data_IF_176428527455
#
_entry.id   IF_176428527455
#
_cell.length_a   1.000
_cell.length_b   1.000
_cell.length_c   1.000
_cell.angle_alpha   90.00
_cell.angle_beta   90.00
_cell.angle_gamma   90.00
#
_symmetry.space_group_name_H-M   'P 1'
#
loop_
_entity.id
_entity.type
_entity.pdbx_description
1 polymer ?
#
# COMPACT_ATOMS: atom_id res chain seq x y z
N UNK A 1 -0.51 4.39 9.97
CA UNK A 1 0.60 5.68 9.63
C UNK A 1 2.11 5.32 9.54
N UNK A 2 2.76 5.40 8.65
CA UNK A 2 4.33 4.63 8.44
C UNK A 2 4.47 5.89 7.42
N UNK A 3 5.53 6.14 8.18
CA UNK A 3 6.71 7.82 7.52
C UNK A 3 8.20 7.12 7.60
N UNK A 4 8.96 7.49 7.06
CA UNK A 4 10.70 7.33 6.86
C UNK A 4 11.16 5.85 7.54
N UNK A 5 10.50 5.45 7.09
CA UNK A 5 11.22 3.69 6.89
C UNK A 5 11.90 3.08 5.68
N UNK A 6 13.35 3.63 6.27
CA UNK A 6 13.59 3.61 5.24
C UNK A 6 14.38 2.21 4.53
N UNK A 7 13.59 0.93 5.13
CA UNK A 7 14.00 -0.50 4.23
C UNK A 7 12.47 -0.89 3.96
N UNK A 8 11.57 -0.06 3.86
CA UNK A 8 10.41 -0.36 3.47
C UNK A 8 10.50 -0.39 2.48
N UNK A 9 10.99 -1.70 0.72
CA UNK A 9 11.12 -1.87 -0.38
C UNK A 9 9.75 -2.27 -0.66
N UNK A 10 9.37 -3.26 -0.35
CA UNK A 10 8.08 -4.07 -0.61
C UNK A 10 7.27 -4.14 0.15
N UNK A 11 5.83 -3.83 -0.65
CA UNK A 11 4.62 -4.22 0.09
C UNK A 11 4.15 -5.83 0.36
N UNK A 12 3.78 -6.19 1.08
CA UNK A 12 3.15 -7.54 0.88
C UNK A 12 1.75 -7.55 0.67
N UNK A 13 0.92 -8.63 0.62
CA UNK A 13 -0.25 -8.93 0.93
C UNK A 13 -0.44 -9.24 2.44
N UNK A 14 0.18 -10.06 2.94
CA UNK A 14 0.74 -10.58 4.71
C UNK A 14 1.08 -9.60 5.58
N UNK A 15 1.40 -8.79 5.33
CA UNK A 15 1.66 -7.15 5.89
C UNK A 15 0.46 -6.63 6.19
N UNK A 16 -0.53 -6.64 4.70
CA UNK A 16 -1.75 -6.04 5.34
C UNK A 16 -3.21 -6.54 5.24
N UNK A 17 -2.71 -8.15 5.12
CA UNK A 17 -3.98 -9.10 6.27
C UNK A 17 -4.85 -8.46 7.22
N UNK A 18 -4.25 -8.17 8.25
CA UNK A 18 -4.26 -8.16 9.72
C UNK A 18 -4.92 -6.87 10.09
N UNK A 19 -5.03 -6.04 8.74
CA UNK A 19 -5.26 -4.38 9.02
C UNK A 19 -7.18 -4.37 8.26
N UNK A 20 -7.82 -5.39 8.67
CA UNK A 20 -9.16 -5.23 7.88
C UNK A 20 -9.99 -4.03 7.90
N UNK A 21 -9.93 -3.27 8.84
CA UNK A 21 -10.40 -1.91 8.83
C UNK A 21 -9.95 -0.73 8.65
N UNK A 22 -8.96 -1.04 7.78
CA UNK A 22 -7.69 -0.20 7.10
C UNK A 22 -8.20 1.08 6.73
N UNK A 23 -9.01 2.28 6.78
CA UNK A 23 -9.26 3.33 5.67
C UNK A 23 -8.07 4.26 5.54
N UNK A 24 -7.03 4.21 5.83
CA UNK A 24 -6.17 5.09 5.15
C UNK A 24 -4.63 5.19 5.47
N UNK A 25 -4.03 4.55 4.08
CA UNK A 25 -2.38 4.06 4.52
C UNK A 25 -1.95 5.58 4.18
N UNK A 26 -0.55 5.31 4.62
CA UNK A 26 0.37 6.45 4.27
C UNK A 26 1.97 5.60 4.53
N UNK A 27 2.44 5.62 3.54
CA UNK A 27 3.67 5.04 2.89
C UNK A 27 4.24 6.00 2.68
N UNK A 28 5.28 7.06 3.27
CA UNK A 28 5.73 8.09 2.77
C UNK A 28 7.75 8.15 3.03
N UNK A 29 8.12 8.43 2.09
CA UNK A 29 9.96 8.38 2.09
C UNK A 29 10.58 6.79 2.80
N UNK A 30 9.59 6.03 2.04
CA UNK A 30 10.18 4.82 2.80
C UNK A 30 10.81 3.56 1.51
N UNK A 31 11.19 4.25 1.02
CA UNK A 31 12.05 3.93 -0.14
C UNK A 31 11.62 2.61 -0.65
N UNK A 32 9.75 2.38 -1.01
CA UNK A 32 8.83 1.40 -1.49
C UNK A 32 9.35 1.19 -3.12
N UNK A 33 9.45 0.80 -3.95
CA UNK A 33 10.48 -0.17 -5.09
C UNK A 33 8.91 -0.92 -5.30
N UNK A 34 8.16 -1.54 -4.75
CA UNK A 34 7.23 -2.63 -5.23
C UNK A 34 5.97 -2.86 -4.08
N UNK A 35 4.68 -3.11 -5.33
CA UNK A 35 3.65 -3.28 -4.41
C UNK A 35 3.42 -5.39 -4.63
N UNK A 36 2.85 -6.34 -4.26
CA UNK A 36 2.52 -6.99 -4.28
C UNK A 36 1.09 -7.07 -4.80
N UNK A 37 0.87 -7.99 -6.08
CA UNK A 37 -0.48 -8.30 -6.49
C UNK A 37 -1.50 -8.63 -5.38
N UNK A 38 -2.45 -8.21 -5.24
CA UNK A 38 -3.14 -8.00 -3.94
C UNK A 38 -3.31 -7.76 -2.90
N UNK A 39 -2.38 -7.01 -2.80
CA UNK A 39 -1.79 -6.39 -1.58
C UNK A 39 -2.81 -5.79 -0.47
N UNK A 40 -3.90 -5.12 -1.38
CA UNK A 40 -5.12 -4.83 -0.40
C UNK A 40 -6.21 -5.29 -0.62
N UNK A 41 -6.43 -6.54 -0.78
CA UNK A 41 -7.40 -7.76 -1.70
C UNK A 41 -7.74 -7.55 0.08
N UNK A 42 -7.77 -7.52 1.82
CA UNK A 42 -7.90 -7.95 2.48
C UNK A 42 -8.52 -6.18 3.36
N UNK A 43 -8.50 -5.22 2.70
CA UNK A 43 -8.49 -3.83 3.27
C UNK A 43 -9.38 -3.06 2.26
N UNK A 44 -11.30 -4.07 2.53
CA UNK A 44 -11.99 -3.12 1.61
C UNK A 44 -12.59 -2.29 2.11
N UNK A 45 -12.03 -1.56 3.29
CA UNK A 45 -12.70 0.25 3.42
C UNK A 45 -11.37 0.88 3.14
N UNK A 46 -10.47 0.38 2.45
CA UNK A 46 -9.48 1.56 2.52
C UNK A 46 -9.69 2.45 1.34
N UNK A 47 -9.37 3.66 1.71
CA UNK A 47 -10.11 4.77 0.68
C UNK A 47 -9.01 5.92 0.29
N UNK A 48 -7.94 5.71 1.08
CA UNK A 48 -6.78 6.80 0.98
C UNK A 48 -5.60 5.88 0.91
N UNK A 49 -5.31 6.51 -0.28
CA UNK A 49 -3.27 5.51 -0.05
C UNK A 49 -2.44 7.42 -0.57
N UNK A 50 -1.50 7.08 0.18
CA UNK A 50 -0.10 8.01 0.30
C UNK A 50 0.75 7.16 0.16
N UNK A 51 1.15 6.96 -1.36
CA UNK A 51 2.88 6.80 -1.83
C UNK A 51 3.63 7.17 -1.89
N UNK A 52 3.71 8.62 -1.71
CA UNK A 52 4.33 9.32 -2.24
C UNK A 52 6.21 9.55 -1.65
N UNK A 53 6.72 9.98 -2.59
CA UNK A 53 8.26 9.88 -2.02
C UNK A 53 9.20 8.87 -1.89
N UNK A 54 8.19 7.63 -2.33
CA UNK A 54 9.32 6.52 -2.88
C UNK A 54 9.76 6.45 -4.11
N UNK A 55 10.11 5.26 -4.46
CA UNK A 55 10.96 4.54 -5.41
C UNK A 55 10.14 3.85 -6.50
N UNK A 56 8.69 3.46 -6.51
CA UNK A 56 7.85 3.58 -7.56
C UNK A 56 8.38 4.01 -8.96
N UNK A 57 8.72 3.06 -9.71
CA UNK A 57 9.15 3.25 -11.04
C UNK A 57 7.61 3.05 -11.96
N UNK A 58 6.95 2.15 -11.77
CA UNK A 58 5.47 1.68 -12.16
C UNK A 58 4.21 1.57 -10.80
N UNK A 59 3.10 1.51 -11.68
CA UNK A 59 1.89 0.82 -10.45
C UNK A 59 0.84 0.39 -11.17
N UNK A 60 0.16 -0.67 -10.84
CA UNK A 60 -0.48 -1.45 -11.95
C UNK A 60 -2.36 -1.02 -11.12
N UNK A 61 -2.94 -0.54 -12.34
CA UNK A 61 -4.27 -0.29 -11.86
C UNK A 61 -5.44 -1.58 -10.90
N UNK A 62 -4.27 -2.92 -11.40
CA UNK A 62 -5.11 -3.99 -11.06
C UNK A 62 -5.11 -3.95 -9.45
N UNK A 63 -4.23 -3.08 -8.89
CA UNK A 63 -4.06 -3.55 -6.85
C UNK A 63 -5.04 -2.23 -6.44
N UNK A 64 -5.87 -1.80 -7.39
CA UNK A 64 -6.78 -0.53 -6.46
C UNK A 64 -8.44 -1.40 -7.13
N UNK A 65 -8.60 -2.84 -7.76
CA UNK A 65 -9.74 -3.09 -7.98
C UNK A 65 -10.39 -3.60 -7.17
N UNK A 66 -9.70 -3.72 -6.19
CA UNK A 66 -11.07 -4.50 -4.80
C UNK A 66 -11.49 -3.11 -3.95
N UNK A 67 -10.90 -1.89 -4.65
CA UNK A 67 -11.06 -0.82 -3.37
C UNK A 67 -12.29 -0.43 -4.85
N UNK A 68 -13.53 -0.46 -3.62
CA UNK A 68 -14.67 0.21 -4.03
C UNK A 68 -14.45 1.83 -3.77
N UNK A 69 -15.28 2.74 -4.85
CA UNK A 69 -15.05 4.03 -4.87
C UNK A 69 -15.99 4.52 -3.79
#
# INVERSE_FOLDING_TARGET
HIENWRGLHTLNAVDMELYTGLQKLTIKNSGLRSIQPRAFAKNPHLRYINLSSNRLTTLSWQLFQTLSL
#
